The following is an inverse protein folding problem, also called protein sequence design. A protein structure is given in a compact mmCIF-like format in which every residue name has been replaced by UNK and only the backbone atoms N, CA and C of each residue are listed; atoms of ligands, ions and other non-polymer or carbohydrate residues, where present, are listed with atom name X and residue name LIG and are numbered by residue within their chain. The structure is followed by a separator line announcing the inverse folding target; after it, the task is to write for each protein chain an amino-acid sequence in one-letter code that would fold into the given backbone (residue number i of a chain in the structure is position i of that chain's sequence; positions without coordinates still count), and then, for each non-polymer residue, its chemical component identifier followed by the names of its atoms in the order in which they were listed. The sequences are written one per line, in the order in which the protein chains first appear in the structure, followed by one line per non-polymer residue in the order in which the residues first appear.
data_IF_435046340276
#
_entry.id   IF_435046340276
#
_cell.length_a   1.000
_cell.length_b   1.000
_cell.length_c   1.000
_cell.angle_alpha   90.00
_cell.angle_beta   90.00
_cell.angle_gamma   90.00
#
_symmetry.space_group_name_H-M   'P 1'
#
loop_
_entity.id
_entity.type
_entity.pdbx_description
1 polymer ?
#
# COMPACT_ATOMS: atom_id res chain seq x y z
N UNK A 1 18.08 13.64 -29.26
CA UNK A 1 18.59 12.29 -27.96
C UNK A 1 17.29 11.60 -27.18
N UNK A 2 17.61 10.65 -27.98
CA UNK A 2 16.41 9.97 -27.60
C UNK A 2 16.76 9.51 -25.82
N UNK A 3 16.04 10.03 -24.36
CA UNK A 3 16.38 9.62 -23.32
C UNK A 3 16.07 7.83 -23.52
N UNK A 4 17.21 6.72 -23.59
CA UNK A 4 16.82 5.83 -23.14
C UNK A 4 16.33 5.81 -21.75
N UNK A 5 14.72 5.39 -21.87
CA UNK A 5 14.49 4.62 -20.82
C UNK A 5 15.42 3.63 -20.17
N UNK A 6 15.47 4.28 -18.51
CA UNK A 6 16.24 2.93 -18.02
C UNK A 6 15.71 1.80 -18.10
N UNK A 7 16.51 0.91 -17.63
CA UNK A 7 15.78 -0.40 -18.26
C UNK A 7 15.77 -0.96 -16.67
N UNK A 8 13.99 -1.59 -17.05
CA UNK A 8 13.32 -2.15 -15.90
C UNK A 8 14.61 -2.41 -15.01
N UNK A 9 14.06 -2.55 -13.97
CA UNK A 9 15.17 -3.32 -12.41
C UNK A 9 14.50 -4.66 -12.73
N UNK A 10 15.67 -5.25 -12.04
CA UNK A 10 15.36 -6.87 -12.33
C UNK A 10 15.22 -7.20 -11.34
N UNK A 11 14.38 -8.47 -11.18
CA UNK A 11 13.45 -9.48 -10.30
C UNK A 11 13.98 -9.13 -9.02
N UNK A 12 15.45 -9.12 -8.68
CA UNK A 12 16.27 -9.32 -7.62
C UNK A 12 16.45 -7.55 -7.11
N UNK A 13 16.37 -6.32 -7.68
CA UNK A 13 16.45 -5.75 -7.39
C UNK A 13 15.32 -4.70 -6.86
N UNK A 14 13.66 -5.36 -7.29
CA UNK A 14 13.12 -4.78 -6.49
C UNK A 14 12.47 -4.97 -5.47
N UNK A 15 12.95 -6.58 -5.04
CA UNK A 15 12.12 -7.97 -4.02
C UNK A 15 11.08 -8.34 -4.12
N UNK A 16 10.50 -9.20 -3.58
CA UNK A 16 9.23 -9.61 -3.86
C UNK A 16 8.15 -8.73 -2.52
N UNK A 17 6.75 -8.32 -2.93
CA UNK A 17 5.75 -7.57 -2.65
C UNK A 17 4.50 -8.51 -2.26
N UNK A 18 4.87 -9.68 -2.52
CA UNK A 18 3.86 -11.17 -2.47
C UNK A 18 3.23 -10.96 -0.84
N UNK A 19 4.01 -10.26 -0.01
CA UNK A 19 3.13 -10.19 1.62
C UNK A 19 2.97 -8.98 1.77
N UNK A 20 1.76 -8.74 2.48
CA UNK A 20 1.09 -7.43 2.91
C UNK A 20 2.24 -7.00 4.21
N UNK A 21 2.41 -5.62 4.36
CA UNK A 21 2.73 -5.08 5.65
C UNK A 21 1.73 -5.28 7.01
N UNK A 22 2.64 -5.69 7.84
CA UNK A 22 1.60 -5.78 8.99
C UNK A 22 0.99 -4.51 9.62
N UNK A 23 -0.10 -4.81 10.04
CA UNK A 23 -1.02 -3.95 11.16
C UNK A 23 -0.91 -3.81 12.12
N UNK A 24 -0.89 -2.11 12.25
CA UNK A 24 -0.78 -1.65 13.40
C UNK A 24 -1.58 -2.74 14.57
N UNK A 25 -1.45 -3.10 16.06
CA UNK A 25 -2.37 -3.86 16.82
C UNK A 25 -3.46 -3.29 17.27
N UNK A 26 -4.90 -3.52 17.07
CA UNK A 26 -5.70 -2.54 17.54
C UNK A 26 -5.97 -2.18 19.13
N UNK A 27 -5.30 -2.15 19.87
CA UNK A 27 -4.57 -1.61 21.13
C UNK A 27 -4.21 -0.36 20.78
N UNK A 28 -3.67 -0.33 19.71
CA UNK A 28 -2.47 1.48 19.37
C UNK A 28 -3.54 2.11 18.95
N UNK A 29 -4.79 1.61 18.36
CA UNK A 29 -5.73 2.34 17.45
C UNK A 29 -6.33 3.40 18.30
N UNK A 30 -6.51 4.78 17.89
CA UNK A 30 -7.82 5.28 18.84
C UNK A 30 -8.80 5.75 17.86
N UNK A 31 -9.69 4.72 17.70
CA UNK A 31 -11.04 4.78 17.07
C UNK A 31 -12.25 5.92 16.99
N UNK A 32 -11.55 6.63 18.14
CA UNK A 32 -12.86 7.92 18.16
C UNK A 32 -11.82 9.31 16.87
N UNK A 33 -10.61 8.97 16.86
CA UNK A 33 -9.96 10.12 15.89
C UNK A 33 -10.68 9.89 14.35
N UNK A 34 -11.86 10.75 13.69
CA UNK A 34 -11.78 10.31 12.56
C UNK A 34 -11.07 10.32 11.68
N UNK A 35 -9.76 11.08 11.94
CA UNK A 35 -8.64 11.23 10.62
C UNK A 35 -8.13 9.45 10.54
N UNK A 36 -8.18 8.85 11.90
CA UNK A 36 -7.74 7.38 12.35
C UNK A 36 -8.55 6.57 11.58
N UNK A 37 -9.80 7.00 10.98
CA UNK A 37 -11.04 5.60 10.67
C UNK A 37 -10.95 5.88 9.39
N UNK A 38 -10.80 6.79 8.66
CA UNK A 38 -11.01 7.43 7.24
C UNK A 38 -9.22 6.93 6.68
N UNK A 39 -8.52 6.69 7.65
CA UNK A 39 -7.35 6.00 7.19
C UNK A 39 -7.28 4.77 6.95
N UNK A 40 -8.24 4.12 7.87
CA UNK A 40 -8.35 2.44 7.81
C UNK A 40 -8.50 2.06 6.97
N UNK A 41 -10.39 2.90 6.44
CA UNK A 41 -10.77 2.73 5.09
C UNK A 41 -9.51 2.72 3.59
N UNK A 42 -9.00 3.90 3.63
CA UNK A 42 -7.97 3.60 2.79
C UNK A 42 -7.35 2.68 2.72
N UNK A 43 -6.72 2.46 3.85
CA UNK A 43 -5.34 1.44 3.90
C UNK A 43 -6.48 -0.32 3.25
N UNK A 44 -7.52 -0.64 3.90
CA UNK A 44 -8.40 -1.61 3.76
C UNK A 44 -8.92 -1.82 1.88
N UNK A 45 -9.06 -0.53 1.25
CA UNK A 45 -9.07 -0.27 -0.65
C UNK A 45 -7.73 -0.83 -0.86
N UNK A 46 -6.49 -0.51 -0.23
CA UNK A 46 -5.34 -0.41 -0.53
C UNK A 46 -5.03 -1.83 -0.81
N UNK A 47 -5.23 -2.85 0.40
CA UNK A 47 -5.15 -4.54 0.15
C UNK A 47 -5.93 -4.96 -0.46
N UNK A 48 -7.33 -5.04 -0.56
CA UNK A 48 -7.92 -5.22 -2.06
C UNK A 48 -7.47 -4.92 -3.32
N UNK A 49 -7.00 -3.79 -3.49
CA UNK A 49 -6.14 -3.41 -4.79
C UNK A 49 -4.92 -4.68 -4.90
N UNK A 50 -3.81 -4.52 -4.20
CA UNK A 50 -2.96 -5.62 -4.19
C UNK A 50 -3.38 -7.07 -3.77
N UNK A 51 -4.30 -7.73 -3.32
CA UNK A 51 -5.24 -9.06 -3.57
C UNK A 51 -5.78 -9.07 -4.81
N UNK A 52 -6.14 -8.12 -6.02
CA UNK A 52 -6.44 -7.85 -6.96
C UNK A 52 -5.28 -8.19 -8.03
N UNK A 53 -3.94 -7.31 -7.68
CA UNK A 53 -2.25 -7.34 -8.40
C UNK A 53 -2.29 -8.54 -8.32
N UNK A 54 -2.46 -9.43 -7.16
CA UNK A 54 -1.71 -10.88 -6.89
C UNK A 54 -1.93 -11.85 -8.28
N UNK A 55 -3.04 -11.44 -8.62
CA UNK A 55 -3.52 -12.52 -9.75
C UNK A 55 -3.17 -12.04 -11.38
N UNK A 56 -2.35 -10.16 -11.20
CA UNK A 56 -1.92 -10.04 -12.28
C UNK A 56 -1.08 -11.25 -13.49
N UNK A 57 -1.14 -11.52 -14.50
CA UNK A 57 -2.10 -10.70 -14.98
C UNK A 57 -3.43 -11.54 -15.44
N UNK A 58 -3.55 -13.32 -15.15
CA UNK A 58 -4.21 -14.04 -15.48
C UNK A 58 -5.81 -13.60 -14.88
N UNK A 59 -5.75 -12.43 -14.33
CA UNK A 59 -7.35 -11.65 -13.64
C UNK A 59 -8.09 -10.71 -14.68
N UNK A 60 -8.63 -10.30 -14.20
CA UNK A 60 -9.44 -9.36 -15.69
C UNK A 60 -8.60 -8.66 -16.73
N UNK A 61 -7.56 -9.08 -16.75
CA UNK A 61 -6.29 -8.58 -17.85
C UNK A 61 -6.20 -9.90 -18.36
N UNK A 62 -6.59 -9.27 -19.87
CA UNK A 62 -6.06 -10.85 -20.76
C UNK A 62 -4.74 -10.18 -21.71
N UNK A 63 -3.77 -11.12 -21.27
CA UNK A 63 -2.31 -11.05 -21.52
C UNK A 63 -2.18 -11.08 -22.97
N UNK A 64 -3.46 -11.23 -24.12
CA UNK A 64 -3.06 -11.64 -25.08
C UNK A 64 -3.76 -10.36 -25.28
N UNK A 65 -4.42 -9.53 -25.43
CA UNK A 65 -4.78 -8.48 -25.75
C UNK A 65 -3.94 -7.23 -25.25
N UNK A 66 -3.36 -7.34 -24.40
CA UNK A 66 -1.84 -6.24 -24.32
C UNK A 66 -0.63 -6.69 -24.68
N UNK A 67 -0.55 -7.59 -25.70
CA UNK A 67 0.60 -8.25 -25.99
C UNK A 67 2.09 -8.24 -25.57
N UNK A 68 1.60 -8.43 -23.89
CA UNK A 68 2.79 -8.78 -22.89
C UNK A 68 3.34 -9.78 -23.25
N UNK A 69 4.77 -10.00 -23.24
CA UNK A 69 5.77 -11.06 -22.93
C UNK A 69 5.03 -11.58 -20.83
N UNK A 70 5.21 -12.70 -20.89
CA UNK A 70 5.00 -13.26 -19.44
C UNK A 70 6.28 -12.10 -18.33
N UNK A 71 8.00 -11.94 -18.95
CA UNK A 71 8.47 -11.33 -18.34
C UNK A 71 7.78 -10.02 -17.82
N UNK A 72 7.26 -9.20 -19.03
CA UNK A 72 6.72 -8.09 -18.76
C UNK A 72 5.71 -8.53 -17.64
N UNK A 73 4.46 -9.10 -17.92
CA UNK A 73 3.58 -9.53 -17.13
C UNK A 73 3.94 -9.66 -15.59
N UNK A 74 5.05 -10.15 -15.27
CA UNK A 74 5.42 -10.23 -13.92
C UNK A 74 6.45 -9.27 -13.32
N UNK A 75 6.70 -8.34 -14.24
CA UNK A 75 7.35 -7.16 -13.82
C UNK A 75 5.76 -6.19 -13.34
N UNK A 76 4.97 -5.65 -14.54
CA UNK A 76 3.83 -4.96 -13.68
C UNK A 76 3.40 -5.69 -12.84
N UNK A 77 3.42 -7.12 -11.92
CA UNK A 77 2.43 -7.29 -11.20
C UNK A 77 3.48 -6.74 -10.09
N UNK A 78 4.53 -7.23 -10.22
CA UNK A 78 5.69 -6.76 -8.48
C UNK A 78 5.55 -5.72 -8.93
N UNK A 79 5.52 -4.35 -9.66
CA UNK A 79 5.52 -2.86 -9.70
C UNK A 79 4.24 -2.50 -8.89
N UNK A 80 3.18 -2.79 -8.99
CA UNK A 80 1.72 -2.28 -8.89
C UNK A 80 1.65 -2.74 -7.47
N UNK A 81 2.32 -4.86 -7.26
CA UNK A 81 2.26 -4.90 -5.36
C UNK A 81 2.93 -3.39 -4.76
N UNK A 82 4.11 -3.40 -5.28
CA UNK A 82 5.14 -2.75 -4.45
C UNK A 82 4.58 -1.19 -4.34
N UNK A 83 3.32 -0.84 -5.07
CA UNK A 83 2.54 0.83 -4.56
C UNK A 83 1.76 0.06 -3.73
N UNK A 84 0.71 -0.71 -3.79
CA UNK A 84 0.18 -0.60 -2.67
C UNK A 84 1.01 -1.57 -1.22
N UNK A 85 1.84 -2.15 -1.55
CA UNK A 85 2.59 -1.89 -0.43
C UNK A 85 3.33 -1.16 0.61
N UNK A 86 3.58 -0.13 -0.35
CA UNK A 86 4.36 1.23 0.33
C UNK A 86 3.22 1.86 0.57
N UNK A 87 2.20 2.21 -0.02
CA UNK A 87 0.69 2.92 0.51
C UNK A 87 0.06 2.51 1.63
N UNK A 88 0.37 0.71 1.97
CA UNK A 88 -0.05 0.47 3.23
C UNK A 88 0.28 0.99 4.84
N UNK A 89 1.53 0.40 4.45
CA UNK A 89 3.05 0.77 5.30
C UNK A 89 2.94 2.46 5.30
N UNK A 90 2.87 3.67 4.60
CA UNK A 90 2.74 4.90 5.03
C UNK A 90 1.72 4.83 5.45
N UNK A 91 0.35 4.40 5.50
CA UNK A 91 -1.18 4.86 5.87
C UNK A 91 -0.72 4.19 7.60
N UNK A 92 -0.32 2.64 7.67
CA UNK A 92 0.31 2.19 9.20
C UNK A 92 0.74 2.88 9.83
N UNK A 93 1.76 3.90 9.23
CA UNK A 93 2.54 5.12 10.64
C UNK A 93 1.67 5.95 10.69
N UNK A 94 1.07 6.96 9.67
CA UNK A 94 0.30 8.08 9.92
C UNK A 94 -1.25 7.38 11.26
N UNK A 95 -1.24 6.25 11.29
CA UNK A 95 -2.74 6.04 12.03
C UNK A 95 -1.99 5.71 13.26
N UNK A 96 -0.79 5.12 13.86
CA UNK A 96 -0.04 5.17 14.53
C UNK A 96 -0.01 6.47 15.27
N UNK A 97 0.83 6.96 14.73
CA UNK A 97 0.92 8.68 15.12
C UNK A 97 -0.33 9.21 15.02
N UNK A 98 -1.58 9.63 14.72
CA UNK A 98 -2.37 10.02 15.28
C UNK A 98 -3.18 9.54 16.40
N UNK A 99 -3.26 7.97 16.63
CA UNK A 99 -3.64 7.71 17.48
C UNK A 99 -2.95 8.11 18.84
N UNK A 100 -1.46 7.86 18.54
CA UNK A 100 -0.54 8.83 19.36
C UNK A 100 -0.98 10.33 19.85
N UNK A 101 -0.79 11.42 19.09
CA UNK A 101 -0.96 11.89 19.23
C UNK A 101 -2.97 12.57 19.26
N UNK A 102 -3.51 12.15 19.44
CA UNK A 102 -5.34 11.99 19.98
C UNK A 102 -5.33 11.87 21.48
N UNK A 103 -4.76 10.45 21.84
CA UNK A 103 -4.65 9.91 23.20
C UNK A 103 -3.81 10.97 24.23
N UNK A 104 -2.59 11.24 23.54
CA UNK A 104 -2.12 12.78 24.37
C UNK A 104 -2.18 13.97 24.44
N UNK A 105 -3.67 14.59 23.66
CA UNK A 105 -4.71 15.77 23.42
C UNK A 105 -5.20 15.42 24.59
N UNK A 106 -6.07 14.52 24.25
CA UNK A 106 -6.95 14.34 25.43
C UNK A 106 -6.77 14.16 26.54
N UNK A 107 -5.10 13.14 27.28
CA UNK A 107 -4.63 13.53 28.24
C UNK A 107 -4.15 14.83 29.18
N UNK A 108 -4.14 15.97 28.14
CA UNK A 108 -3.19 17.22 28.44
C UNK A 108 -4.54 18.01 28.79
N UNK A 109 -5.98 17.91 28.24
CA UNK A 109 -6.76 18.95 28.57
C UNK A 109 -7.30 19.55 27.72
N UNK A 110 -6.24 19.61 26.71
CA UNK A 110 -5.84 20.66 25.60
C UNK A 110 -7.15 20.53 24.89
N UNK A 111 -7.53 21.27 24.01
CA UNK A 111 -8.54 21.68 22.85
C UNK A 111 -8.08 21.12 21.74
N UNK A 112 -8.48 20.63 20.61
CA UNK A 112 -8.15 20.83 19.03
C UNK A 112 -8.39 21.99 18.86
N UNK A 113 -7.44 22.87 18.09
CA UNK A 113 -7.30 24.10 17.74
C UNK A 113 -7.74 23.76 16.19
#
# INVERSE_FOLDING_TARGET
MIRAMRPFPTPAEYGKWDVLPEDPPESELDLSNEDVTDALVRRERLKDEWRGYWHYPYGEHDPAAARETPETAEAWRNWLLRRSYQGIAFINGCIVRWSADSRARTKSGRPAA
#
